data_IF_658308574501
#
_entry.id   IF_658308574501
#
_cell.length_a   1.000
_cell.length_b   1.000
_cell.length_c   1.000
_cell.angle_alpha   90.00
_cell.angle_beta   90.00
_cell.angle_gamma   90.00
#
_symmetry.space_group_name_H-M   'P 1'
#
loop_
_entity.id
_entity.type
_entity.pdbx_description
1 polymer ?
#
# COMPACT_ATOMS: atom_id res chain seq x y z
N UNK A 1 2.75 -16.77 6.83
CA UNK A 1 3.96 -15.93 7.71
C UNK A 1 3.99 -14.56 7.01
N UNK A 2 4.07 -13.43 8.02
CA UNK A 2 4.18 -12.09 7.60
C UNK A 2 5.57 -11.92 7.67
N UNK A 3 6.18 -11.41 6.90
CA UNK A 3 7.37 -10.70 6.60
C UNK A 3 7.66 -9.07 6.62
N UNK A 4 7.61 -8.36 7.86
CA UNK A 4 8.22 -6.69 7.35
C UNK A 4 9.37 -6.50 7.10
N UNK A 5 9.52 -5.86 6.08
CA UNK A 5 10.44 -5.58 5.23
C UNK A 5 11.01 -3.79 5.31
N UNK A 6 12.37 -3.45 5.19
CA UNK A 6 13.10 -1.98 5.75
C UNK A 6 12.46 -1.06 4.38
N UNK A 7 11.63 0.00 4.79
CA UNK A 7 10.94 1.21 3.85
C UNK A 7 12.69 1.32 2.22
N UNK A 8 12.22 1.50 1.76
CA UNK A 8 12.87 2.04 0.05
C UNK A 8 13.50 2.91 0.38
N UNK A 9 15.10 3.30 1.02
CA UNK A 9 15.16 4.57 0.90
C UNK A 9 16.30 5.66 -0.22
N UNK A 10 16.19 6.14 -0.51
CA UNK A 10 16.69 6.97 -1.80
C UNK A 10 18.08 7.75 -1.60
N UNK A 11 18.40 7.78 -0.12
CA UNK A 11 19.42 8.93 0.21
C UNK A 11 20.11 7.97 1.29
N UNK A 12 21.52 7.55 1.13
CA UNK A 12 22.24 7.44 2.48
C UNK A 12 22.15 8.56 3.49
N UNK A 13 21.17 8.49 4.93
CA UNK A 13 21.45 9.39 5.89
C UNK A 13 23.04 9.97 6.73
N UNK A 14 23.41 10.67 7.08
CA UNK A 14 24.61 11.13 8.14
C UNK A 14 24.95 9.18 9.14
N UNK A 15 26.18 8.29 8.67
CA UNK A 15 26.35 7.62 9.67
C UNK A 15 25.49 5.96 8.54
N UNK A 16 25.25 6.14 7.73
CA UNK A 16 24.88 4.68 7.17
C UNK A 16 25.72 5.10 6.00
N UNK A 17 25.98 3.31 5.35
CA UNK A 17 26.89 3.31 4.29
C UNK A 17 26.48 3.87 2.86
N UNK A 18 27.12 3.70 2.06
CA UNK A 18 26.86 4.65 0.41
C UNK A 18 25.98 3.30 0.10
N UNK A 19 26.76 2.06 0.47
CA UNK A 19 25.91 0.79 -0.27
C UNK A 19 24.84 0.46 0.72
N UNK A 20 24.46 1.58 1.27
CA UNK A 20 22.76 0.76 1.94
C UNK A 20 21.84 0.89 1.22
N UNK A 21 21.35 1.42 0.28
CA UNK A 21 20.17 1.86 -0.36
C UNK A 21 20.09 0.25 -1.60
N UNK A 22 21.45 0.22 -2.11
CA UNK A 22 21.77 -1.75 -2.66
C UNK A 22 21.32 -2.80 -1.50
N UNK A 23 21.81 -2.52 -0.49
CA UNK A 23 21.75 -3.52 0.78
C UNK A 23 19.98 -4.36 0.94
N UNK A 24 19.55 -2.81 0.83
CA UNK A 24 18.11 -2.93 1.22
C UNK A 24 17.56 -3.56 -0.18
N UNK A 25 17.75 -3.08 -1.17
CA UNK A 25 17.07 -3.57 -2.65
C UNK A 25 17.41 -5.09 -2.72
N UNK A 26 18.72 -5.45 -2.31
CA UNK A 26 19.35 -7.04 -2.18
C UNK A 26 18.29 -7.93 -1.28
N UNK A 27 18.28 -7.17 -0.38
CA UNK A 27 17.80 -7.64 0.77
C UNK A 27 16.08 -8.24 0.81
N UNK A 28 15.69 -7.27 0.26
CA UNK A 28 14.07 -7.45 -0.61
C UNK A 28 14.10 -8.25 -0.92
N UNK A 29 14.66 -8.22 -2.09
CA UNK A 29 14.86 -9.15 -3.69
C UNK A 29 14.76 -10.84 -2.96
N UNK A 30 15.81 -11.26 -2.18
CA UNK A 30 15.88 -12.43 -1.65
C UNK A 30 14.74 -12.81 -0.88
N UNK A 31 13.54 -12.13 -0.62
CA UNK A 31 12.36 -12.33 -0.15
C UNK A 31 11.00 -12.41 -1.21
N UNK A 32 11.09 -11.36 -2.28
CA UNK A 32 9.93 -10.93 -3.33
C UNK A 32 10.32 -12.24 -4.62
N UNK A 33 11.44 -12.84 -4.81
CA UNK A 33 11.86 -13.30 -6.25
C UNK A 33 11.53 -14.83 -5.72
N UNK A 34 11.06 -15.27 -4.42
CA UNK A 34 10.33 -16.48 -4.15
C UNK A 34 8.57 -16.26 -4.31
N UNK A 35 8.20 -17.58 -5.94
CA UNK A 35 6.93 -17.88 -6.13
C UNK A 35 6.02 -17.61 -5.24
N UNK A 36 5.91 -18.36 -4.04
CA UNK A 36 5.10 -18.68 -3.21
C UNK A 36 5.25 -17.15 -2.22
N UNK A 37 5.84 -16.14 -2.30
CA UNK A 37 5.82 -14.70 -1.67
C UNK A 37 4.97 -14.21 -2.59
N UNK A 38 3.43 -13.74 -2.17
CA UNK A 38 2.58 -12.74 -2.05
C UNK A 38 3.50 -11.25 -1.67
N UNK A 39 3.08 -10.24 -2.69
CA UNK A 39 3.89 -9.22 -2.48
C UNK A 39 2.75 -7.82 -2.39
N UNK A 40 2.66 -7.32 -1.17
CA UNK A 40 2.10 -6.37 -0.68
C UNK A 40 2.39 -4.85 -1.33
N UNK A 41 2.63 -4.71 -2.25
CA UNK A 41 2.96 -3.18 -2.97
C UNK A 41 2.31 -2.33 -2.11
N UNK A 42 2.43 -1.37 -1.30
CA UNK A 42 1.88 -0.39 -0.74
C UNK A 42 2.73 1.17 -1.49
N UNK A 43 1.58 1.92 -1.47
CA UNK A 43 1.81 3.14 -2.26
C UNK A 43 0.95 3.90 -1.60
N UNK A 44 1.72 5.59 -1.17
CA UNK A 44 0.42 6.57 -0.73
C UNK A 44 -0.07 7.03 -2.05
N UNK A 45 -1.25 7.17 -1.77
CA UNK A 45 -2.21 7.40 -2.82
C UNK A 45 -1.76 8.77 -3.03
N UNK A 46 -1.44 9.98 -2.23
CA UNK A 46 -0.78 11.77 -2.26
C UNK A 46 0.17 11.89 -3.03
N UNK A 47 0.68 10.77 -3.88
CA UNK A 47 2.23 10.89 -4.94
C UNK A 47 1.49 10.02 -5.83
N UNK A 48 2.14 10.10 -7.19
CA UNK A 48 2.27 9.64 -8.57
C UNK A 48 2.41 7.73 -8.04
N UNK A 49 1.40 7.20 -8.65
CA UNK A 49 1.62 5.64 -8.62
C UNK A 49 3.22 5.41 -9.40
N UNK A 50 3.14 5.91 -10.60
CA UNK A 50 4.28 5.95 -11.83
C UNK A 50 5.46 5.97 -10.70
N UNK A 51 5.50 6.82 -9.26
CA UNK A 51 7.49 7.14 -8.65
C UNK A 51 7.07 5.99 -7.78
N UNK A 52 6.38 4.93 -7.85
CA UNK A 52 6.16 4.05 -6.91
C UNK A 52 7.54 2.87 -7.07
N UNK A 53 8.06 2.71 -6.11
CA UNK A 53 9.59 2.23 -6.27
C UNK A 53 8.97 0.44 -6.00
N UNK A 54 7.69 0.53 -5.10
CA UNK A 54 7.17 -0.63 -4.85
C UNK A 54 6.34 -1.44 -5.68
N UNK A 55 6.00 -0.59 -7.32
CA UNK A 55 5.43 -1.30 -8.24
C UNK A 55 6.52 -1.61 -9.14
N UNK A 56 7.56 -0.28 -8.82
CA UNK A 56 8.54 -0.70 -10.15
C UNK A 56 9.17 -2.23 -9.66
N UNK A 57 9.54 -2.24 -8.40
CA UNK A 57 10.24 -3.57 -8.26
C UNK A 57 9.38 -4.64 -8.22
N UNK A 58 8.04 -4.71 -7.96
CA UNK A 58 7.26 -6.00 -7.98
C UNK A 58 7.41 -6.66 -9.17
N UNK A 59 6.96 -5.60 -10.19
CA UNK A 59 6.67 -5.84 -11.59
C UNK A 59 8.30 -6.72 -11.84
N UNK A 60 9.45 -6.39 -11.60
CA UNK A 60 10.45 -6.95 -12.00
C UNK A 60 10.36 -8.55 -11.68
N UNK A 61 9.61 -8.52 -10.82
CA UNK A 61 9.67 -10.19 -9.98
C UNK A 61 8.56 -11.00 -10.40
N UNK A 62 7.45 -10.30 -10.66
CA UNK A 62 6.09 -10.38 -10.83
C UNK A 62 5.49 -9.44 -12.43
N UNK A 63 6.04 -9.38 -13.11
CA UNK A 63 5.83 -8.89 -14.58
C UNK A 63 3.95 -8.89 -15.01
N UNK A 64 3.73 -10.43 -14.96
CA UNK A 64 2.29 -10.39 -14.90
C UNK A 64 1.27 -9.99 -13.63
N UNK A 65 1.82 -10.05 -12.76
CA UNK A 65 0.91 -9.38 -11.20
C UNK A 65 -0.15 -10.92 -10.94
N UNK A 66 0.80 -11.65 -10.54
CA UNK A 66 -0.22 -13.39 -11.01
C UNK A 66 0.04 -13.29 -8.90
N UNK A 67 0.64 -12.26 -8.04
CA UNK A 67 1.41 -12.44 -6.74
C UNK A 67 1.54 -11.18 -6.23
N UNK A 68 0.85 -10.13 -6.40
CA UNK A 68 1.08 -8.85 -6.52
C UNK A 68 0.01 -8.08 -5.80
N UNK A 69 -0.57 -7.64 -4.84
CA UNK A 69 -1.77 -6.40 -4.39
C UNK A 69 -1.35 -5.66 -4.19
N UNK A 70 -1.89 -4.98 -4.43
CA UNK A 70 -1.97 -3.26 -4.88
C UNK A 70 -2.84 -2.67 -3.60
N UNK A 71 -1.57 -1.95 -3.18
CA UNK A 71 -2.24 -1.25 -1.37
C UNK A 71 -2.09 0.02 -1.77
N UNK A 72 -2.83 1.10 -1.51
CA UNK A 72 -3.14 2.74 -1.48
C UNK A 72 -3.74 2.99 -0.41
N UNK A 73 -2.54 3.94 0.48
CA UNK A 73 -2.23 4.49 1.43
C UNK A 73 -2.59 5.88 1.43
N UNK A 74 -2.92 6.82 3.09
CA UNK A 74 -3.20 8.00 2.91
C UNK A 74 -4.33 8.33 1.46
N UNK A 75 -5.01 7.94 1.31
CA UNK A 75 -5.72 8.49 0.80
C UNK A 75 -6.97 9.42 0.99
N UNK A 76 -7.11 9.51 2.13
CA UNK A 76 -7.41 10.55 3.35
C UNK A 76 -6.92 12.15 3.30
N UNK A 77 -5.27 11.94 2.46
CA UNK A 77 -4.91 12.87 2.22
C UNK A 77 -4.63 13.41 0.96
N UNK A 78 -5.40 12.95 0.47
CA UNK A 78 -5.06 13.48 -1.19
C UNK A 78 -5.70 15.21 -1.31
N UNK A 79 -4.97 15.98 -2.25
CA UNK A 79 -5.27 17.21 -2.52
C UNK A 79 -6.96 17.37 -3.18
N UNK A 80 -7.54 18.09 -2.44
CA UNK A 80 -8.77 18.62 -3.12
C UNK A 80 -9.18 18.75 -4.56
N UNK A 81 -9.99 18.21 -4.52
CA UNK A 81 -10.30 17.78 -6.80
C UNK A 81 -9.52 16.33 -7.00
N UNK A 82 -8.72 16.04 -6.46
CA UNK A 82 -8.12 14.57 -6.84
C UNK A 82 -8.56 13.43 -6.30
N UNK A 83 -8.54 12.20 -6.79
CA UNK A 83 -9.09 10.82 -6.36
C UNK A 83 -8.04 10.14 -6.74
N UNK A 84 -8.76 8.81 -6.43
CA UNK A 84 -7.61 7.88 -6.76
C UNK A 84 -8.54 6.57 -7.27
N UNK A 85 -9.53 6.95 -7.58
CA UNK A 85 -10.35 6.10 -8.07
C UNK A 85 -10.31 5.32 -9.55
N UNK A 86 -9.66 5.86 -10.47
CA UNK A 86 -8.80 5.12 -11.64
C UNK A 86 -8.06 4.03 -10.98
N UNK A 87 -7.30 4.18 -10.39
CA UNK A 87 -6.32 3.40 -9.52
C UNK A 87 -6.54 2.26 -8.90
N UNK A 88 -8.41 2.49 -8.13
CA UNK A 88 -8.92 1.66 -7.25
C UNK A 88 -9.63 0.66 -7.96
N UNK A 89 -10.21 0.90 -9.27
CA UNK A 89 -11.11 0.22 -10.69
C UNK A 89 -9.67 -0.16 -11.34
N UNK A 90 -8.36 -0.28 -10.82
CA UNK A 90 -7.56 -0.85 -11.75
C UNK A 90 -7.36 -0.28 -13.15
N UNK A 91 -7.86 0.97 -13.73
CA UNK A 91 -7.73 0.98 -14.71
C UNK A 91 -6.16 1.64 -15.21
N UNK A 92 -5.61 2.99 -14.44
CA UNK A 92 -4.33 3.26 -14.52
C UNK A 92 -3.72 2.15 -14.31
N UNK A 93 -3.57 1.14 -13.04
CA UNK A 93 -2.32 0.14 -13.25
C UNK A 93 -3.03 -0.87 -12.79
N UNK A 94 -3.20 -1.92 -14.08
CA UNK A 94 -3.90 -3.30 -14.13
C UNK A 94 -3.01 -3.92 -13.36
N UNK A 95 -3.75 -5.27 -11.95
CA UNK A 95 -3.00 -6.15 -11.15
C UNK A 95 -4.36 -7.32 -11.71
N UNK A 96 -3.77 -8.24 -11.17
CA UNK A 96 -4.51 -9.78 -11.17
C UNK A 96 -5.56 -9.59 -10.03
N UNK A 97 -4.79 -9.08 -8.68
CA UNK A 97 -5.37 -8.75 -7.67
C UNK A 97 -6.45 -7.29 -7.31
N UNK A 98 -7.35 -7.31 -6.95
CA UNK A 98 -7.92 -5.50 -7.40
C UNK A 98 -6.93 -5.17 -5.89
N UNK A 99 -7.15 -3.70 -6.66
CA UNK A 99 -6.18 -2.66 -6.09
C UNK A 99 -7.59 -2.62 -4.62
N UNK A 100 -6.82 -2.50 -3.31
CA UNK A 100 -7.39 -2.39 -1.88
C UNK A 100 -6.67 -0.84 -1.26
N UNK A 101 -7.43 0.04 -1.11
CA UNK A 101 -7.53 1.29 -0.01
C UNK A 101 -7.50 1.10 1.14
N UNK A 102 -6.28 1.49 1.96
CA UNK A 102 -6.47 1.54 3.79
C UNK A 102 -6.84 2.85 3.75
N UNK A 103 -7.43 3.22 5.55
CA UNK A 103 -6.47 4.50 6.18
C UNK A 103 -6.49 3.99 7.56
N UNK A 104 -4.78 4.48 7.65
CA UNK A 104 -4.33 3.84 8.60
C UNK A 104 -4.48 5.23 9.82
N UNK A 105 -3.81 4.84 11.03
CA UNK A 105 -3.61 5.90 12.13
C UNK A 105 -2.86 6.71 11.40
N UNK A 106 -2.84 7.95 11.89
CA UNK A 106 -2.10 8.85 11.41
C UNK A 106 -1.08 9.57 12.89
N UNK A 107 0.53 10.12 12.61
CA UNK A 107 1.00 10.09 13.71
C UNK A 107 0.30 10.68 15.10
N UNK A 108 -0.77 11.56 14.81
CA UNK A 108 -1.84 12.17 16.30
C UNK A 108 -2.36 11.27 16.63
N UNK A 109 -3.21 10.31 15.74
CA UNK A 109 -3.99 9.38 16.27
C UNK A 109 -3.31 8.19 17.20
N UNK A 110 -1.75 8.00 16.91
CA UNK A 110 -1.08 7.10 17.73
C UNK A 110 -0.80 7.65 18.68
N UNK A 111 0.28 9.12 18.81
CA UNK A 111 0.36 9.87 20.22
C UNK A 111 -0.85 9.89 20.93
N UNK A 112 -1.93 10.14 20.70
CA UNK A 112 -3.58 10.19 21.37
C UNK A 112 -3.62 8.42 21.94
N UNK A 113 -3.04 7.71 21.48
CA UNK A 113 -3.30 6.34 21.95
C UNK A 113 -4.68 5.90 21.37
N UNK A 114 -5.11 6.03 19.95
CA UNK A 114 -6.54 5.75 19.52
C UNK A 114 -6.28 4.20 19.45
N UNK A 115 -7.34 3.32 19.58
CA UNK A 115 -7.70 2.22 19.78
C UNK A 115 -7.84 1.59 17.92
N UNK A 116 -7.59 0.36 17.92
CA UNK A 116 -7.80 -0.37 16.30
C UNK A 116 -9.09 -0.32 16.38
N UNK A 117 -10.36 -0.57 16.57
CA UNK A 117 -11.17 -0.58 16.65
C UNK A 117 -11.99 1.07 16.12
N UNK A 118 -11.55 1.69 16.87
CA UNK A 118 -11.86 3.08 16.51
C UNK A 118 -11.59 3.37 15.35
N UNK A 119 -9.86 3.19 14.72
CA UNK A 119 -9.44 3.36 13.68
C UNK A 119 -10.11 2.96 12.53
N UNK A 120 -10.25 1.54 12.91
CA UNK A 120 -11.13 0.17 12.15
C UNK A 120 -12.59 1.23 11.42
N UNK A 121 -13.67 1.83 12.44
CA UNK A 121 -14.73 2.28 12.20
C UNK A 121 -14.66 3.84 11.42
N UNK A 122 -13.72 4.52 11.58
CA UNK A 122 -13.21 5.53 10.92
C UNK A 122 -13.03 5.04 9.43
N UNK A 123 -12.15 4.47 9.17
CA UNK A 123 -11.72 4.04 8.23
C UNK A 123 -13.54 3.44 6.88
N UNK A 124 -13.46 2.80 7.57
CA UNK A 124 -15.46 1.98 6.88
C UNK A 124 -16.16 3.57 6.82
N UNK A 125 -15.92 4.29 7.97
CA UNK A 125 -16.84 5.69 7.58
C UNK A 125 -16.56 6.49 6.28
N UNK A 126 -15.21 6.79 6.63
CA UNK A 126 -14.51 7.56 4.95
C UNK A 126 -15.05 6.47 3.67
N UNK A 127 -14.39 5.70 3.87
CA UNK A 127 -15.15 4.88 2.43
C UNK A 127 -16.59 4.42 2.06
N UNK A 128 -17.53 5.00 3.42
CA UNK A 128 -19.07 4.83 3.15
C UNK A 128 -19.83 5.85 2.84
N UNK A 129 -18.76 6.75 3.35
CA UNK A 129 -18.84 8.57 3.43
C UNK A 129 -18.74 9.60 2.05
N UNK A 130 -17.42 9.19 1.74
CA UNK A 130 -16.74 9.94 1.06
C UNK A 130 -17.74 9.45 -0.97
N UNK A 131 -17.89 10.61 -1.64
CA UNK A 131 -18.71 10.12 -2.79
C UNK A 131 -17.73 9.78 -3.88
N UNK A 132 -16.76 9.78 -4.28
CA UNK A 132 -15.66 9.20 -4.72
C UNK A 132 -16.02 7.34 -4.93
N UNK A 133 -15.90 7.24 -3.50
CA UNK A 133 -15.31 5.69 -3.28
C UNK A 133 -16.31 4.99 -2.68
N UNK A 134 -17.75 5.69 -2.64
CA UNK A 134 -18.59 5.28 -1.53
C UNK A 134 -19.25 3.57 -2.37
N UNK A 135 -18.73 3.70 -3.96
CA UNK A 135 -19.07 2.44 -4.46
C UNK A 135 -18.03 1.20 -4.41
N UNK A 136 -17.11 2.19 -4.11
CA UNK A 136 -15.85 1.01 -3.67
C UNK A 136 -16.13 0.33 -2.09
N UNK A 137 -16.72 1.27 -1.19
CA UNK A 137 -16.92 0.55 -0.02
C UNK A 137 -16.67 -0.81 0.58
N UNK A 138 -17.41 -1.67 -0.23
CA UNK A 138 -17.74 -2.95 0.12
C UNK A 138 -16.09 -3.52 0.04
N UNK A 139 -15.49 -3.24 -0.97
CA UNK A 139 -13.80 -4.24 -1.56
C UNK A 139 -12.82 -3.11 -0.62
N UNK A 140 -13.28 -2.22 0.16
CA UNK A 140 -12.17 -1.17 0.64
C UNK A 140 -11.52 -1.15 2.06
N UNK A 141 -11.06 -1.18 2.99
CA UNK A 141 -10.02 -1.04 3.79
C UNK A 141 -9.42 -2.02 4.67
N UNK A 142 -8.80 -2.31 5.83
CA UNK A 142 -7.89 -2.92 6.22
C UNK A 142 -8.71 -3.91 6.76
N UNK A 143 -10.27 -4.41 6.80
CA UNK A 143 -10.40 -5.33 6.98
C UNK A 143 -10.79 -6.18 5.85
N UNK A 144 -11.56 -5.66 4.39
CA UNK A 144 -11.14 -6.51 3.55
C UNK A 144 -10.09 -6.90 3.17
N UNK A 145 -8.43 -6.12 3.16
CA UNK A 145 -7.33 -6.67 2.89
C UNK A 145 -7.08 -7.64 3.70
N UNK A 146 -7.64 -7.85 4.86
CA UNK A 146 -7.36 -9.07 6.02
C UNK A 146 -8.09 -10.15 5.66
N UNK A 147 -9.09 -9.92 4.88
CA UNK A 147 -9.96 -11.25 4.58
C UNK A 147 -9.15 -11.78 3.23
N UNK A 148 -8.53 -10.34 2.34
CA UNK A 148 -8.34 -11.11 1.30
C UNK A 148 -6.97 -12.28 1.32
N UNK A 149 -6.10 -11.63 2.39
CA UNK A 149 -4.58 -12.40 2.81
C UNK A 149 -5.25 -13.59 3.84
N UNK A 150 -6.12 -13.87 4.31
CA UNK A 150 -6.36 -15.39 4.69
C UNK A 150 -7.25 -15.90 3.81
N UNK A 151 -7.31 -16.15 2.38
CA UNK A 151 -7.67 -16.92 1.79
C UNK A 151 -6.50 -17.73 0.93
#
# INVERSE_FOLDING_TARGET
TLVDLPGLTKVAVDGQSDSIVQDIEDMLRTYIQKPNCIILAISPANQDLATSDAIKMSREVDPKGDRTIGVLTKIDLMDKGTDAVDILDGKSYRLKFPWVGVVNRSQQDINNRVDMTSARRREREYFSTTQEYKHLASIMGSEYLAKMLSK
#
